data_IF_569394899898
#
_entry.id   IF_569394899898
#
_cell.length_a   1.000
_cell.length_b   1.000
_cell.length_c   1.000
_cell.angle_alpha   90.00
_cell.angle_beta   90.00
_cell.angle_gamma   90.00
#
_symmetry.space_group_name_H-M   'P 1'
#
loop_
_entity.id
_entity.type
_entity.pdbx_description
1 polymer ?
#
# COMPACT_ATOMS: atom_id res chain seq x y z
N UNK A 1 7.14 -1.30 -8.20
CA UNK A 1 6.44 -2.48 -7.44
C UNK A 1 5.50 -3.75 -8.48
N UNK A 2 4.28 -3.07 -9.50
CA UNK A 2 3.69 -4.16 -10.36
C UNK A 2 4.73 -5.85 -10.89
N UNK A 3 6.38 -5.10 -11.36
CA UNK A 3 7.07 -5.62 -12.18
C UNK A 3 7.87 -6.45 -11.34
N UNK A 4 8.17 -6.08 -10.00
CA UNK A 4 8.59 -7.57 -9.01
C UNK A 4 7.50 -7.87 -8.51
N UNK A 5 6.24 -8.03 -8.26
CA UNK A 5 5.10 -8.84 -7.93
C UNK A 5 4.79 -9.76 -8.68
N UNK A 6 4.45 -9.44 -9.94
CA UNK A 6 3.14 -10.19 -10.87
C UNK A 6 4.33 -10.11 -11.86
N UNK A 7 3.82 -11.98 -12.80
CA UNK A 7 4.44 -12.37 -13.94
C UNK A 7 3.97 -11.39 -14.99
N UNK A 8 5.19 -11.50 -16.48
CA UNK A 8 4.92 -10.84 -17.39
C UNK A 8 3.58 -10.62 -18.06
N UNK A 9 2.46 -11.74 -18.48
CA UNK A 9 1.90 -11.64 -18.87
C UNK A 9 0.53 -10.87 -17.83
N UNK A 10 0.65 -10.81 -16.49
CA UNK A 10 -0.19 -10.34 -15.98
C UNK A 10 -0.26 -8.98 -15.78
N UNK A 11 1.26 -8.20 -15.90
CA UNK A 11 1.70 -6.90 -15.87
C UNK A 11 0.90 -5.99 -16.07
N UNK A 12 0.53 -5.80 -17.09
CA UNK A 12 -0.49 -5.02 -17.85
C UNK A 12 -1.39 -4.74 -17.65
N UNK A 13 -2.40 -5.58 -17.22
CA UNK A 13 -3.99 -5.82 -16.83
C UNK A 13 -3.67 -5.32 -15.42
N UNK A 14 -2.84 -5.39 -14.63
CA UNK A 14 -2.36 -4.94 -13.48
C UNK A 14 -2.43 -3.27 -13.01
N UNK A 15 -1.57 -2.85 -14.25
CA UNK A 15 -1.10 -1.67 -14.35
C UNK A 15 -2.23 -0.78 -14.46
N UNK A 16 -3.22 -1.06 -15.52
CA UNK A 16 -4.49 -0.44 -15.53
C UNK A 16 -5.56 -0.56 -14.90
N UNK A 17 -5.65 -1.39 -13.88
CA UNK A 17 -6.02 -1.51 -12.48
C UNK A 17 -5.81 -0.75 -11.98
N UNK A 18 -4.32 -0.33 -11.46
CA UNK A 18 -3.75 0.49 -10.59
C UNK A 18 -4.28 1.87 -11.09
N UNK A 19 -3.84 2.40 -12.18
CA UNK A 19 -3.98 3.93 -12.60
C UNK A 19 -5.55 4.12 -12.57
N UNK A 20 -6.76 3.32 -12.77
CA UNK A 20 -7.86 3.34 -12.27
C UNK A 20 -8.86 3.76 -11.13
N UNK A 21 -7.67 2.90 -10.00
CA UNK A 21 -7.98 2.95 -8.77
C UNK A 21 -7.69 3.96 -7.93
N UNK A 22 -6.22 4.76 -8.30
CA UNK A 22 -6.31 5.73 -7.25
C UNK A 22 -6.77 6.94 -7.92
N UNK A 23 -7.25 7.47 -6.77
CA UNK A 23 -8.04 9.22 -6.81
C UNK A 23 -7.54 10.31 -6.51
N UNK A 24 -6.78 10.93 -7.06
CA UNK A 24 -6.29 11.95 -5.99
C UNK A 24 -7.80 12.84 -5.54
N UNK A 25 -8.08 13.23 -4.08
CA UNK A 25 -8.73 14.17 -3.42
C UNK A 25 -8.52 15.70 -4.03
N UNK A 26 -9.00 16.20 -4.50
CA UNK A 26 -8.50 17.71 -4.52
C UNK A 26 -9.64 18.60 -4.94
N UNK A 27 -9.60 20.10 -4.72
CA UNK A 27 -11.21 20.89 -5.17
C UNK A 27 -11.85 20.10 -6.42
N UNK A 28 -11.01 19.71 -7.18
CA UNK A 28 -11.62 19.77 -8.64
C UNK A 28 -12.12 18.34 -8.61
N UNK A 29 -11.83 17.00 -8.15
CA UNK A 29 -12.44 16.12 -7.85
C UNK A 29 -13.13 15.53 -6.74
N UNK A 30 -13.37 16.55 -5.71
CA UNK A 30 -14.01 16.04 -3.93
C UNK A 30 -15.85 15.96 -4.41
N UNK A 31 -15.86 16.92 -5.13
CA UNK A 31 -17.69 17.31 -4.80
C UNK A 31 -18.12 15.71 -5.53
N UNK A 32 -17.19 15.29 -6.75
CA UNK A 32 -17.68 14.25 -7.44
C UNK A 32 -17.42 12.90 -6.43
N UNK A 33 -16.46 12.70 -6.13
CA UNK A 33 -16.20 11.88 -5.16
C UNK A 33 -17.25 11.59 -4.10
N UNK A 34 -17.80 12.84 -3.85
CA UNK A 34 -18.83 12.50 -2.22
C UNK A 34 -19.76 12.05 -2.67
N UNK A 35 -20.32 11.85 -4.27
CA UNK A 35 -21.67 11.57 -4.84
C UNK A 35 -21.57 10.31 -5.66
N UNK A 36 -20.18 9.63 -5.56
CA UNK A 36 -20.32 8.56 -5.53
C UNK A 36 -21.26 6.97 -4.75
N UNK A 37 -21.42 6.72 -5.13
CA UNK A 37 -22.55 5.43 -4.87
C UNK A 37 -21.32 4.97 -3.87
N UNK A 38 -21.78 4.63 -3.01
CA UNK A 38 -20.27 3.88 -1.59
C UNK A 38 -21.50 4.03 -0.42
N UNK A 39 -21.34 3.53 1.10
CA UNK A 39 -21.44 3.82 2.12
C UNK A 39 -21.17 5.16 2.84
N UNK A 40 -22.14 5.91 3.66
CA UNK A 40 -22.25 7.43 3.81
C UNK A 40 -20.56 7.66 4.56
N UNK A 41 -20.21 6.60 5.47
CA UNK A 41 -18.84 6.52 5.81
C UNK A 41 -17.75 6.66 5.23
N UNK A 42 -17.69 6.39 4.04
CA UNK A 42 -16.25 6.77 2.78
C UNK A 42 -16.38 7.64 2.62
N UNK A 43 -17.90 8.18 2.23
CA UNK A 43 -17.83 9.55 1.96
C UNK A 43 -17.37 10.90 3.06
N UNK A 44 -18.08 10.61 4.40
CA UNK A 44 -17.03 11.07 5.34
C UNK A 44 -15.79 10.96 5.80
N UNK A 45 -14.86 10.02 5.20
CA UNK A 45 -13.86 9.98 5.20
C UNK A 45 -13.03 10.44 4.39
N UNK A 46 -13.68 11.05 3.07
CA UNK A 46 -12.92 11.33 2.21
C UNK A 46 -13.34 12.65 1.96
N UNK A 47 -14.46 13.03 2.78
CA UNK A 47 -14.39 14.83 3.31
C UNK A 47 -13.08 14.90 4.10
N UNK A 48 -13.08 14.30 5.24
CA UNK A 48 -12.29 14.87 6.43
C UNK A 48 -10.55 14.52 5.50
N UNK A 49 -10.33 13.92 4.96
CA UNK A 49 -8.78 13.15 4.08
C UNK A 49 -9.00 14.72 3.40
N UNK A 50 -9.97 15.34 2.49
CA UNK A 50 -9.68 17.05 2.11
C UNK A 50 -9.20 18.24 2.58
N UNK A 51 -10.40 17.99 3.92
CA UNK A 51 -10.46 19.34 4.72
C UNK A 51 -9.17 19.05 5.84
N UNK A 52 -8.52 17.94 6.10
CA UNK A 52 -7.40 17.99 6.39
C UNK A 52 -6.16 18.69 5.76
N UNK A 53 -6.48 18.27 4.27
CA UNK A 53 -5.44 18.85 3.19
C UNK A 53 -5.32 20.63 3.25
N UNK A 54 -6.20 20.81 3.73
CA UNK A 54 -6.71 22.47 3.67
C UNK A 54 -6.35 22.88 5.35
N UNK A 55 -5.85 21.89 6.04
CA UNK A 55 -5.30 22.49 7.11
C UNK A 55 -6.84 22.76 7.99
N UNK A 56 -8.01 22.60 7.83
CA UNK A 56 -8.91 22.78 8.18
C UNK A 56 -9.62 22.03 9.19
N UNK A 57 -10.77 22.12 10.11
CA UNK A 57 -11.10 21.35 10.91
C UNK A 57 -12.01 19.99 10.56
N UNK A 58 -12.23 18.92 11.14
CA UNK A 58 -12.44 17.90 10.65
C UNK A 58 -13.77 17.34 11.03
N UNK A 59 -14.37 17.08 10.97
CA UNK A 59 -16.25 16.50 10.40
C UNK A 59 -16.16 15.41 11.72
N UNK A 60 -15.76 15.59 13.38
CA UNK A 60 -16.04 15.09 14.12
C UNK A 60 -14.22 14.98 14.98
N UNK A 61 -14.72 14.56 16.50
CA UNK A 61 -13.45 14.48 17.32
C UNK A 61 -12.64 12.87 17.03
N UNK A 62 -13.42 12.29 16.49
CA UNK A 62 -13.06 11.05 16.08
C UNK A 62 -12.29 10.90 14.78
N UNK A 63 -12.44 11.51 13.80
CA UNK A 63 -11.44 11.73 12.43
C UNK A 63 -10.10 11.59 12.61
N UNK A 64 -9.53 10.42 11.73
CA UNK A 64 -8.26 9.45 11.75
C UNK A 64 -7.68 10.62 10.79
N UNK A 65 -6.23 11.34 11.51
CA UNK A 65 -5.34 12.22 10.30
C UNK A 65 -4.86 10.78 9.24
N UNK A 66 -4.92 11.02 7.96
CA UNK A 66 -4.88 10.15 7.31
C UNK A 66 -4.76 10.88 5.50
N UNK A 67 -3.75 10.95 4.95
CA UNK A 67 -3.42 11.40 4.24
C UNK A 67 -3.45 10.48 2.30
N UNK A 68 -3.72 9.43 3.12
CA UNK A 68 -4.53 8.18 1.91
C UNK A 68 -5.49 6.78 2.59
N UNK A 69 -6.47 6.56 2.06
CA UNK A 69 -7.08 5.44 1.94
C UNK A 69 -7.79 4.49 1.15
N UNK A 70 -7.99 3.30 1.61
CA UNK A 70 -8.52 2.00 0.57
C UNK A 70 -9.67 1.88 0.92
N UNK A 71 -10.94 1.88 0.25
CA UNK A 71 -11.73 1.06 0.20
C UNK A 71 -11.92 0.26 -1.17
N UNK A 72 -12.22 -1.13 -0.96
CA UNK A 72 -12.56 -2.05 -1.71
C UNK A 72 -11.07 -2.06 -2.81
N UNK A 73 -11.52 -1.29 -4.05
CA UNK A 73 -10.85 -1.28 -5.09
C UNK A 73 -9.95 0.12 -5.52
N UNK A 74 -10.47 1.01 -4.32
CA UNK A 74 -10.34 2.48 -4.94
C UNK A 74 -9.49 3.06 -3.60
N UNK A 75 -8.29 3.95 -4.17
CA UNK A 75 -7.27 4.04 -3.32
C UNK A 75 -7.81 5.74 -3.32
N UNK A 76 -7.89 6.45 -1.95
CA UNK A 76 -8.12 8.11 -2.00
C UNK A 76 -6.90 8.11 -1.65
N UNK A 77 -6.37 9.86 -2.42
CA UNK A 77 -4.97 10.15 -2.05
C UNK A 77 -5.06 11.60 -1.90
N UNK A 78 -4.84 12.07 -0.48
CA UNK A 78 -4.87 13.42 -0.44
C UNK A 78 -3.34 14.33 -1.15
N UNK A 79 -3.72 15.14 -1.81
CA UNK A 79 -2.23 16.21 -1.98
C UNK A 79 -1.45 16.46 -1.47
N UNK A 80 -1.92 16.28 -0.07
CA UNK A 80 -0.87 16.99 0.92
C UNK A 80 0.26 16.22 1.29
N UNK A 81 0.15 14.59 0.65
CA UNK A 81 1.57 13.52 0.85
C UNK A 81 2.10 14.10 0.34
N UNK A 82 2.14 14.86 -1.13
CA UNK A 82 3.20 15.22 -1.24
C UNK A 82 4.14 16.45 -0.94
N UNK A 83 3.95 16.62 0.47
CA UNK A 83 4.20 17.86 1.54
C UNK A 83 4.66 17.15 2.68
N UNK A 84 5.00 15.75 2.25
CA UNK A 84 5.43 14.91 3.79
C UNK A 84 7.25 14.94 3.46
N UNK A 85 7.90 15.16 4.54
CA UNK A 85 9.07 15.03 4.82
C UNK A 85 9.95 14.01 5.30
N UNK A 86 8.92 12.66 5.39
CA UNK A 86 9.35 11.71 5.60
C UNK A 86 10.26 11.11 4.11
N UNK A 87 11.78 10.92 3.85
CA UNK A 87 12.38 10.43 2.63
C UNK A 87 12.16 8.90 2.51
N UNK A 88 11.04 7.99 3.33
CA UNK A 88 10.79 6.78 3.04
C UNK A 88 9.48 6.44 2.64
N UNK A 89 8.47 8.08 3.09
CA UNK A 89 7.37 7.71 2.92
C UNK A 89 6.79 8.01 1.22
N UNK A 90 5.78 7.06 0.80
CA UNK A 90 5.22 6.68 -0.75
C UNK A 90 3.54 6.54 -0.23
N UNK A 91 2.87 7.16 0.22
CA UNK A 91 1.43 6.62 0.23
C UNK A 91 0.71 6.70 -0.75
N UNK A 92 1.44 6.44 -2.37
CA UNK A 92 0.56 5.88 -3.31
C UNK A 92 0.59 4.14 -3.43
N UNK A 93 2.44 3.89 -3.62
CA UNK A 93 2.63 3.13 -2.90
C UNK A 93 1.99 2.15 -1.93
N UNK A 94 1.64 2.96 -0.70
CA UNK A 94 1.31 2.16 0.64
C UNK A 94 -0.63 1.36 0.01
N UNK A 95 -1.23 2.58 -0.47
CA UNK A 95 -2.01 2.85 -0.88
C UNK A 95 -2.33 1.49 -2.17
N UNK A 96 -1.41 1.71 -3.33
CA UNK A 96 -1.47 0.79 -3.88
C UNK A 96 -1.50 -0.91 -3.33
N UNK A 97 -0.37 -0.61 -2.49
CA UNK A 97 -0.29 -2.48 -1.88
C UNK A 97 -1.74 -3.00 -1.34
N UNK A 98 -2.24 -2.07 -0.81
CA UNK A 98 -3.78 -2.44 -0.50
C UNK A 98 -4.78 -3.21 -1.55
N UNK A 99 -4.80 -2.25 -2.69
CA UNK A 99 -5.63 -3.35 -4.11
C UNK A 99 -4.88 -4.55 -3.98
N UNK A 100 -3.81 -5.01 -4.17
CA UNK A 100 -3.50 -5.97 -4.63
C UNK A 100 -3.79 -7.03 -3.32
N UNK A 101 -3.98 -7.05 -2.69
CA UNK A 101 -4.45 -7.87 -1.70
C UNK A 101 -6.41 -7.83 -1.27
N UNK A 102 -7.11 -6.47 -1.43
CA UNK A 102 -8.38 -6.37 -1.88
C UNK A 102 -8.72 -6.45 -3.23
N UNK A 103 -8.27 -6.84 -4.08
CA UNK A 103 -8.73 -6.64 -5.44
C UNK A 103 -8.36 -8.32 -6.06
N UNK A 104 -9.80 -9.01 -6.55
CA UNK A 104 -10.02 -9.90 -6.83
C UNK A 104 -10.01 -10.05 -8.54
N UNK A 105 -9.20 -11.49 -8.86
CA UNK A 105 -8.29 -11.13 -10.37
C UNK A 105 -9.21 -11.10 -11.20
N UNK A 106 -10.36 -11.94 -11.25
CA UNK A 106 -11.50 -11.48 -12.03
C UNK A 106 -11.78 -10.12 -12.38
N UNK A 107 -12.29 -9.51 -11.80
CA UNK A 107 -12.33 -7.85 -11.55
C UNK A 107 -11.31 -7.12 -12.75
N UNK A 108 -9.68 -7.63 -12.55
CA UNK A 108 -8.74 -6.94 -13.62
C UNK A 108 -8.87 -7.88 -15.32
N UNK A 109 -9.84 -8.78 -15.21
CA UNK A 109 -9.68 -9.90 -16.12
C UNK A 109 -8.77 -10.68 -16.09
N UNK A 110 -8.18 -10.81 -14.75
CA UNK A 110 -7.27 -11.96 -14.87
C UNK A 110 -7.96 -13.65 -14.21
N UNK A 111 -7.49 -14.41 -14.90
CA UNK A 111 -8.39 -15.61 -14.62
C UNK A 111 -7.98 -16.03 -12.94
N UNK A 112 -9.10 -16.35 -12.43
CA UNK A 112 -9.50 -16.52 -11.01
C UNK A 112 -9.37 -18.15 -10.76
N UNK A 113 -9.35 -18.46 -9.49
CA UNK A 113 -8.98 -19.86 -9.38
C UNK A 113 -9.07 -19.87 -7.62
N UNK A 114 -9.61 -21.18 -7.16
CA UNK A 114 -9.56 -21.39 -5.99
C UNK A 114 -8.26 -21.37 -5.11
N UNK A 115 -7.25 -21.16 -5.55
CA UNK A 115 -6.01 -21.08 -4.88
C UNK A 115 -5.30 -19.81 -5.20
N UNK A 116 -6.12 -18.80 -6.25
CA UNK A 116 -5.74 -17.56 -6.37
C UNK A 116 -6.68 -16.99 -7.16
N UNK A 117 -7.96 -16.45 -5.41
CA UNK A 117 -8.76 -15.41 -5.29
C UNK A 117 -8.58 -14.06 -6.03
N UNK A 118 -8.04 -13.58 -5.04
CA UNK A 118 -7.05 -12.38 -4.89
C UNK A 118 -6.18 -11.88 -5.97
N UNK A 119 -5.38 -10.72 -6.36
CA UNK A 119 -4.32 -10.28 -6.95
C UNK A 119 -3.02 -10.94 -6.50
N UNK A 120 -2.77 -10.82 -4.88
CA UNK A 120 -1.77 -11.30 -4.06
C UNK A 120 -2.67 -12.21 -2.59
N UNK A 121 -2.27 -13.05 -2.23
CA UNK A 121 -2.31 -13.98 -1.13
C UNK A 121 -1.55 -13.37 0.19
N UNK A 122 -2.14 -12.67 1.15
CA UNK A 122 -0.88 -11.63 1.90
C UNK A 122 -2.28 -12.19 3.25
N UNK A 123 -1.43 -12.57 4.44
CA UNK A 123 -2.04 -13.13 5.50
C UNK A 123 -3.03 -11.96 6.24
N UNK A 124 -4.13 -12.02 6.73
CA UNK A 124 -4.63 -10.60 7.13
C UNK A 124 -4.02 -9.58 8.13
N UNK A 125 -3.30 -10.31 9.36
CA UNK A 125 -2.45 -9.47 9.81
C UNK A 125 -1.22 -8.33 9.26
N UNK A 126 -1.24 -9.36 8.61
CA UNK A 126 0.08 -8.90 7.45
C UNK A 126 -0.04 -7.60 6.77
N UNK A 127 -1.34 -7.20 6.27
CA UNK A 127 -2.03 -6.68 5.33
C UNK A 127 -0.91 -4.74 5.44
N UNK A 128 -1.14 -4.41 6.52
CA UNK A 128 -0.39 -2.98 7.09
C UNK A 128 1.37 -3.17 6.94
N UNK A 129 1.52 -4.43 7.42
CA UNK A 129 3.40 -4.72 7.15
C UNK A 129 3.60 -4.76 5.84
N UNK A 130 2.48 -5.22 4.87
CA UNK A 130 2.75 -5.76 3.72
C UNK A 130 2.68 -4.10 2.83
N UNK A 131 2.26 -3.44 3.22
CA UNK A 131 2.42 -1.84 2.16
C UNK A 131 3.14 -0.90 3.07
N UNK A 132 3.64 -1.06 4.45
CA UNK A 132 5.02 -0.44 4.88
C UNK A 132 6.05 -0.69 4.16
N UNK A 133 6.15 -2.44 4.10
CA UNK A 133 7.17 -2.58 3.68
C UNK A 133 7.56 -2.44 2.19
N UNK A 134 6.28 -2.16 1.41
CA UNK A 134 6.49 -2.23 -0.14
C UNK A 134 6.86 0.02 -0.25
N UNK A 135 6.26 0.29 0.71
CA UNK A 135 6.54 1.63 0.48
C UNK A 135 7.79 2.16 0.65
N UNK A 136 8.56 2.04 1.84
CA UNK A 136 9.84 2.01 2.15
C UNK A 136 10.82 1.40 1.20
N UNK A 137 10.49 0.05 0.42
CA UNK A 137 11.28 -0.63 0.04
C UNK A 137 11.35 -0.01 -1.37
N UNK A 138 10.39 0.68 -2.05
CA UNK A 138 10.08 1.82 -3.01
C UNK A 138 10.65 2.73 -3.00
N UNK A 139 11.11 3.25 -1.93
CA UNK A 139 11.58 4.80 -1.88
C UNK A 139 13.14 4.12 -1.91
N UNK A 140 13.63 3.23 -0.85
CA UNK A 140 15.22 2.73 -0.90
C UNK A 140 14.87 2.46 -2.35
N UNK A 141 14.52 1.66 -3.12
CA UNK A 141 14.87 1.56 -4.61
C UNK A 141 15.04 2.94 -5.84
N UNK A 142 13.84 3.72 -5.53
CA UNK A 142 13.73 4.89 -6.33
C UNK A 142 15.95 5.71 -5.98
N UNK A 143 16.12 5.77 -4.81
CA UNK A 143 17.24 6.53 -4.13
C UNK A 143 18.22 6.04 -4.25
N UNK A 144 18.41 4.64 -4.44
CA UNK A 144 19.47 3.74 -4.74
C UNK A 144 20.18 3.98 -6.22
N UNK A 145 20.93 3.74 -6.68
CA UNK A 145 21.90 3.33 -7.69
C UNK A 145 22.85 2.10 -7.75
N UNK A 146 22.73 1.86 -6.68
CA UNK A 146 23.92 0.38 -5.80
C UNK A 146 23.27 -0.34 -5.13
N UNK A 147 23.54 -1.74 -5.25
CA UNK A 147 22.88 -2.63 -4.01
C UNK A 147 24.28 -2.30 -2.92
N UNK A 148 24.79 -1.69 -2.55
CA UNK A 148 25.71 -1.27 -1.55
C UNK A 148 24.37 0.31 -0.75
N UNK A 149 24.31 1.02 -1.70
CA UNK A 149 23.54 2.02 -1.30
C UNK A 149 21.97 1.69 -0.87
N UNK A 150 21.35 0.81 -1.44
CA UNK A 150 20.42 0.11 -1.15
C UNK A 150 20.15 -0.46 0.29
N UNK A 151 21.33 -1.00 0.73
CA UNK A 151 21.66 -1.55 2.09
C UNK A 151 21.79 -0.76 2.78
N UNK A 152 22.47 0.39 2.37
CA UNK A 152 22.95 1.40 3.87
C UNK A 152 21.65 2.28 3.60
N UNK A 153 20.59 2.59 2.72
CA UNK A 153 19.74 3.53 2.50
C UNK A 153 18.31 2.32 3.60
N UNK A 154 18.21 1.10 3.69
CA UNK A 154 17.21 0.42 4.29
C UNK A 154 18.19 0.28 6.09
N UNK A 155 19.31 0.90 6.31
CA UNK A 155 19.86 1.00 7.23
C UNK A 155 19.40 2.11 8.19
N UNK A 156 19.59 3.02 7.85
CA UNK A 156 18.98 4.64 8.05
C UNK A 156 17.58 4.34 8.01
N UNK A 157 16.99 3.41 7.84
CA UNK A 157 15.07 3.04 7.52
C UNK A 157 15.06 2.44 9.01
N UNK A 158 15.76 1.54 9.45
CA UNK A 158 15.71 0.97 10.87
C UNK A 158 15.94 1.76 11.86
N UNK A 159 17.04 3.11 11.72
CA UNK A 159 17.14 3.78 12.70
C UNK A 159 16.04 5.00 12.91
N UNK A 160 15.53 5.34 11.25
CA UNK A 160 14.63 6.77 10.98
C UNK A 160 12.91 6.19 11.26
N UNK A 161 12.76 5.26 11.47
CA UNK A 161 11.44 4.38 10.64
C UNK A 161 9.84 5.53 11.98
N UNK A 162 9.31 5.98 10.77
CA UNK A 162 8.30 6.76 11.65
C UNK A 162 7.01 5.97 11.03
N UNK A 163 6.46 4.86 11.11
CA UNK A 163 5.18 4.02 10.98
C UNK A 163 4.06 4.74 12.20
N UNK A 164 2.87 4.96 11.08
CA UNK A 164 1.49 5.62 11.84
C UNK A 164 1.06 4.47 12.73
N UNK A 165 0.41 4.77 13.96
CA UNK A 165 -0.34 3.74 14.83
C UNK A 165 -0.83 2.62 14.06
N UNK A 166 -1.22 2.28 12.88
CA UNK A 166 -1.96 1.30 12.44
C UNK A 166 -0.62 0.02 11.99
N UNK A 167 0.64 -0.14 12.26
CA UNK A 167 1.11 -1.32 12.10
C UNK A 167 1.45 -1.71 13.14
N UNK A 168 1.00 -3.16 13.41
CA UNK A 168 1.10 -3.63 15.20
C UNK A 168 2.60 -4.32 15.17
N UNK A 169 3.36 -4.37 13.89
CA UNK A 169 4.94 -4.66 14.50
C UNK A 169 6.01 -3.63 13.50
N UNK A 170 6.71 -2.37 14.02
CA UNK A 170 7.13 -1.56 12.98
C UNK A 170 8.78 -2.14 12.67
N UNK A 171 8.85 -3.16 14.02
CA UNK A 171 10.32 -3.74 14.11
C UNK A 171 10.62 -5.15 12.78
N UNK A 172 9.06 -5.49 12.03
CA UNK A 172 9.26 -7.07 11.59
C UNK A 172 9.58 -6.12 10.34
N UNK A 173 8.75 -5.05 9.99
CA UNK A 173 8.48 -4.08 9.10
C UNK A 173 9.96 -3.54 8.57
N UNK A 174 11.18 -3.12 9.02
CA UNK A 174 12.32 -2.73 9.27
C UNK A 174 12.84 -4.36 8.96
N UNK A 175 12.88 -5.50 9.51
CA UNK A 175 13.68 -6.49 9.39
C UNK A 175 13.78 -6.94 7.49
N UNK A 176 12.08 -6.78 7.04
CA UNK A 176 11.54 -7.09 6.15
C UNK A 176 12.17 -6.37 5.17
N UNK A 177 11.95 -5.15 4.99
CA UNK A 177 12.66 -4.40 4.37
C UNK A 177 14.63 -4.06 4.35
N UNK A 178 15.16 -4.59 5.32
CA UNK A 178 16.36 -4.99 5.30
C UNK A 178 16.79 -6.48 4.04
N UNK A 179 15.68 -7.39 4.60
CA UNK A 179 16.24 -8.56 3.97
C UNK A 179 15.81 -7.90 2.43
N UNK A 180 14.50 -7.53 2.14
CA UNK A 180 14.66 -6.78 0.62
C UNK A 180 15.46 -6.15 0.38
N UNK A 181 16.28 -5.19 0.68
CA UNK A 181 17.49 -4.09 0.42
C UNK A 181 18.39 -5.30 -0.40
N UNK A 182 18.68 -6.45 0.55
CA UNK A 182 19.88 -7.46 0.25
C UNK A 182 19.32 -8.01 -1.03
N UNK A 183 18.37 -8.86 -1.32
CA UNK A 183 17.81 -9.43 -1.88
C UNK A 183 18.43 -8.97 -3.62
N UNK A 184 17.86 -9.85 -4.34
CA UNK A 184 17.75 -9.32 -6.09
C UNK A 184 16.59 -8.66 -6.73
N UNK A 185 15.63 -9.24 -5.88
CA UNK A 185 13.83 -8.94 -6.18
C UNK A 185 13.84 -9.21 -4.68
N UNK A 186 13.93 -7.82 -3.69
CA UNK A 186 13.14 -7.67 -2.73
C UNK A 186 11.56 -7.89 -2.59
N UNK A 187 10.93 -7.53 -3.53
CA UNK A 187 9.79 -7.49 -4.17
C UNK A 187 8.90 -8.70 -3.44
N UNK A 188 9.61 -9.73 -4.15
CA UNK A 188 9.47 -11.26 -3.53
C UNK A 188 9.82 -11.97 -2.69
N UNK A 189 10.71 -10.91 -1.53
CA UNK A 189 11.15 -11.58 0.23
C UNK A 189 9.94 -10.87 0.62
N UNK A 190 9.54 -9.55 0.57
CA UNK A 190 8.33 -8.99 0.97
C UNK A 190 6.83 -9.73 0.92
N UNK A 191 6.55 -9.84 -0.36
CA UNK A 191 5.25 -10.25 -0.84
C UNK A 191 5.49 -11.80 0.07
N UNK A 192 6.59 -12.88 0.02
CA UNK A 192 6.64 -14.10 0.37
C UNK A 192 6.82 -13.94 2.63
N UNK A 193 7.42 -12.94 3.16
CA UNK A 193 7.30 -12.83 4.55
C UNK A 193 5.67 -12.33 5.20
N UNK A 194 4.95 -11.44 3.94
CA UNK A 194 3.43 -11.45 4.64
C UNK A 194 2.51 -12.48 3.90
N UNK A 195 3.13 -13.50 3.33
CA UNK A 195 2.01 -14.64 2.81
C UNK A 195 1.41 -15.58 3.74
N UNK A 196 0.22 -15.87 3.56
CA UNK A 196 -0.16 -17.27 4.35
C UNK A 196 0.77 -17.98 5.07
N UNK A 197 1.28 -18.14 6.25
CA UNK A 197 1.86 -19.85 6.61
C UNK A 197 1.15 -20.89 6.16
N UNK A 198 1.88 -21.91 4.98
CA UNK A 198 0.82 -23.20 4.38
C UNK A 198 0.26 -23.83 5.66
N UNK A 199 -0.81 -24.16 5.59
CA UNK A 199 -0.97 -24.93 6.81
C UNK A 199 -0.52 -26.11 6.24
N UNK A 200 -0.13 -26.72 7.35
CA UNK A 200 0.68 -27.83 7.72
C UNK A 200 -0.82 -28.81 7.53
N UNK A 201 -0.70 -29.65 6.34
CA UNK A 201 -1.77 -30.77 6.20
C UNK A 201 -1.23 -31.96 7.46
N UNK A 202 -2.19 -31.38 8.50
CA UNK A 202 -2.13 -32.87 9.43
C UNK A 202 -3.06 -33.96 8.90
N UNK A 203 -2.21 -34.72 8.63
CA UNK A 203 -2.60 -36.02 8.35
C UNK A 203 -3.31 -36.49 9.46
N UNK A 204 -4.68 -36.62 9.88
CA UNK A 204 -4.88 -37.37 10.74
C UNK A 204 -5.66 -39.18 10.15
#
# INVERSE_FOLDING_TARGET
MVRGLFPRAEQELVLAAVERSVLFVTRDTIALLLRRPGFDSTAWSVANLYLESLDAELLGEVAPSIVGMSVGTTCYVSPAYFDDDDPFADFVVHEVAHIFHNCKRDVVGLRRTRTREWLLDIEFSKRETFAYSCEAYARILERSQSARERRELAIEYCRTQRISAGCDDPAEVAEIVAEAAAARNGWKVILRRCAPVPRATVLS
#
